data_IF_786299939718
#
_entry.id   IF_786299939718
#
_cell.length_a   1.000
_cell.length_b   1.000
_cell.length_c   1.000
_cell.angle_alpha   90.00
_cell.angle_beta   90.00
_cell.angle_gamma   90.00
#
_symmetry.space_group_name_H-M   'P 1'
#
loop_
_entity.id
_entity.type
_entity.pdbx_description
1 polymer ?
#
# COMPACT_ATOMS: atom_id res chain seq x y z
N UNK A 1 -23.59 -0.95 -8.10
CA UNK A 1 -22.60 -2.46 -7.93
C UNK A 1 -22.68 -3.11 -9.65
N UNK A 2 -21.32 -3.33 -9.94
CA UNK A 2 -21.27 -3.82 -10.88
C UNK A 2 -21.51 -5.49 -11.09
N UNK A 3 -22.24 -6.23 -12.24
CA UNK A 3 -22.61 -7.58 -12.00
C UNK A 3 -21.45 -8.09 -11.33
N UNK A 4 -20.36 -8.11 -11.79
CA UNK A 4 -19.27 -8.73 -10.75
C UNK A 4 -19.13 -8.68 -9.74
N UNK A 5 -19.23 -7.72 -8.88
CA UNK A 5 -19.52 -7.44 -7.64
C UNK A 5 -19.97 -7.91 -6.62
N UNK A 6 -19.75 -8.44 -5.34
CA UNK A 6 -20.77 -8.71 -4.21
C UNK A 6 -19.82 -8.35 -2.85
N UNK A 7 -21.56 -7.71 -2.56
CA UNK A 7 -21.02 -7.18 -0.78
C UNK A 7 -20.79 -7.84 0.01
N UNK A 8 -19.55 -8.08 0.52
CA UNK A 8 -19.77 -8.96 1.90
C UNK A 8 -19.95 -8.57 3.28
N UNK A 9 -20.23 -7.04 3.56
CA UNK A 9 -20.34 -6.36 4.50
C UNK A 9 -18.87 -5.73 5.16
N UNK A 10 -19.51 -4.93 5.75
CA UNK A 10 -18.52 -3.71 6.65
C UNK A 10 -17.32 -2.66 5.30
N UNK A 11 -18.33 -2.27 4.61
CA UNK A 11 -17.46 -1.59 3.12
C UNK A 11 -17.02 -2.56 2.20
N UNK A 12 -16.34 -4.04 2.54
CA UNK A 12 -15.54 -4.69 1.80
C UNK A 12 -16.64 -5.23 0.10
N UNK A 13 -16.15 -4.45 -0.81
CA UNK A 13 -17.00 -5.73 -2.04
C UNK A 13 -15.91 -6.74 -2.92
N UNK A 14 -16.17 -7.80 -2.76
CA UNK A 14 -15.91 -8.75 -3.45
C UNK A 14 -15.64 -8.68 -5.12
N UNK A 15 -14.61 -8.56 -5.83
CA UNK A 15 -14.79 -8.50 -7.39
C UNK A 15 -14.41 -9.80 -7.74
N UNK A 16 -15.38 -10.32 -8.24
CA UNK A 16 -14.65 -11.51 -9.02
C UNK A 16 -13.71 -11.27 -10.29
N UNK A 17 -13.19 -12.33 -10.61
CA UNK A 17 -12.37 -11.88 -11.70
C UNK A 17 -13.09 -11.77 -13.37
N UNK A 18 -12.55 -10.63 -14.21
CA UNK A 18 -13.08 -10.91 -15.30
C UNK A 18 -11.75 -10.61 -16.57
N UNK A 19 -12.01 -11.25 -17.79
CA UNK A 19 -11.15 -11.38 -18.56
C UNK A 19 -10.34 -9.82 -18.99
N UNK A 20 -11.97 -8.53 -18.96
CA UNK A 20 -11.83 -7.35 -19.28
C UNK A 20 -10.98 -6.61 -18.17
N UNK A 21 -9.62 -6.25 -18.38
CA UNK A 21 -8.85 -4.77 -17.27
C UNK A 21 -9.05 -3.82 -18.03
N UNK A 22 -9.32 -2.80 -17.09
CA UNK A 22 -8.92 -1.66 -17.17
C UNK A 22 -7.77 -1.32 -17.39
N UNK A 23 -7.24 -0.34 -18.58
CA UNK A 23 -6.18 0.38 -18.54
C UNK A 23 -5.60 1.69 -17.90
N UNK A 24 -6.11 2.32 -17.19
CA UNK A 24 -6.27 3.27 -16.50
C UNK A 24 -5.33 3.36 -15.98
N UNK A 25 -4.18 4.03 -16.07
CA UNK A 25 -2.80 4.07 -15.09
C UNK A 25 -3.10 4.64 -13.92
N UNK A 26 -2.11 4.70 -12.68
CA UNK A 26 -2.49 5.26 -11.09
C UNK A 26 -1.60 7.00 -11.45
N UNK A 27 -2.03 7.81 -11.17
CA UNK A 27 -1.14 9.45 -11.25
C UNK A 27 0.43 9.23 -11.30
N UNK A 28 0.88 9.68 -11.91
CA UNK A 28 2.79 9.71 -11.39
C UNK A 28 3.23 10.58 -10.37
N UNK A 29 3.72 10.46 -9.50
CA UNK A 29 4.55 11.46 -8.29
C UNK A 29 5.14 11.69 -8.66
N UNK A 30 5.02 13.85 -9.69
CA UNK A 30 6.14 14.53 -9.92
C UNK A 30 6.16 15.21 -8.90
N UNK A 31 5.33 15.54 -8.15
CA UNK A 31 5.94 16.57 -6.78
C UNK A 31 6.56 15.55 -5.74
N UNK A 32 7.68 16.44 -5.15
CA UNK A 32 8.98 15.63 -4.45
C UNK A 32 7.92 15.51 -2.86
N UNK A 33 6.48 16.32 -2.55
CA UNK A 33 6.35 16.22 -0.94
C UNK A 33 4.70 16.62 -1.33
N UNK A 34 4.30 16.42 -0.51
CA UNK A 34 2.22 16.08 -0.35
C UNK A 34 2.55 18.02 -0.23
N UNK A 35 1.11 18.29 -0.78
CA UNK A 35 0.36 19.54 -0.72
C UNK A 35 0.57 19.89 1.12
N UNK A 36 1.31 21.53 1.16
CA UNK A 36 0.92 21.76 2.77
C UNK A 36 -0.16 21.49 3.34
N UNK A 37 -1.15 21.15 2.80
CA UNK A 37 -2.50 21.55 3.66
C UNK A 37 -2.89 20.10 4.10
N UNK A 38 -2.18 18.90 3.88
CA UNK A 38 -2.38 17.60 3.44
C UNK A 38 -1.11 17.00 4.53
N UNK A 39 -0.22 17.73 4.46
CA UNK A 39 0.66 17.28 5.76
C UNK A 39 0.20 17.94 6.97
N UNK A 40 -0.05 19.34 7.14
CA UNK A 40 -0.66 19.56 8.18
C UNK A 40 -1.93 18.68 8.66
N UNK A 41 -2.93 18.15 8.23
CA UNK A 41 -4.35 17.63 8.49
C UNK A 41 -3.49 15.95 8.90
N UNK A 42 -2.55 15.38 7.98
CA UNK A 42 -2.33 14.44 8.59
C UNK A 42 -1.46 14.76 10.59
N UNK A 43 -0.42 15.35 10.52
CA UNK A 43 0.21 15.74 11.66
C UNK A 43 -1.07 16.40 12.61
N UNK A 44 -2.13 16.83 12.31
CA UNK A 44 -2.83 17.06 13.35
C UNK A 44 -4.06 15.54 13.68
N UNK A 45 -4.02 14.79 12.74
CA UNK A 45 -4.51 13.66 13.14
C UNK A 45 -3.87 12.79 14.11
N UNK A 46 -2.31 12.72 13.53
CA UNK A 46 -1.63 11.75 14.43
C UNK A 46 -1.37 12.39 15.77
N UNK A 47 -1.07 13.86 16.20
CA UNK A 47 -1.17 14.57 17.39
C UNK A 47 -2.77 14.10 18.13
N UNK A 48 -3.90 14.13 17.37
CA UNK A 48 -4.82 13.70 18.09
C UNK A 48 -4.99 12.17 18.46
N UNK A 49 -4.45 11.27 17.84
CA UNK A 49 -4.17 10.15 18.24
C UNK A 49 -3.56 10.28 18.99
N UNK A 50 -2.21 10.53 19.37
CA UNK A 50 -1.48 10.42 20.35
C UNK A 50 -2.15 11.30 21.65
N UNK A 51 -2.74 12.22 21.62
CA UNK A 51 -3.43 12.63 22.57
C UNK A 51 -4.28 11.53 23.47
N UNK A 52 -4.77 10.78 22.76
CA UNK A 52 -6.17 9.83 23.23
C UNK A 52 -5.25 8.29 23.19
N UNK A 53 -3.81 8.41 23.33
CA UNK A 53 -3.30 7.05 23.11
C UNK A 53 -3.71 5.30 22.08
N UNK A 54 -4.02 6.48 21.12
CA UNK A 54 -4.36 5.43 19.96
C UNK A 54 -3.25 5.27 19.16
N UNK A 55 -2.61 4.14 19.06
CA UNK A 55 -1.61 3.68 18.04
C UNK A 55 -1.99 4.54 16.71
N UNK A 56 -0.94 4.55 15.96
CA UNK A 56 -0.91 5.36 14.67
C UNK A 56 0.26 4.72 13.60
N UNK A 57 -0.50 3.76 12.54
CA UNK A 57 0.59 3.26 11.48
C UNK A 57 0.29 3.88 10.06
N UNK A 58 1.05 3.91 9.27
CA UNK A 58 0.85 4.35 8.01
C UNK A 58 1.45 3.53 7.03
N UNK A 59 0.45 3.21 6.38
CA UNK A 59 0.95 2.20 5.25
C UNK A 59 0.22 2.58 3.88
N UNK A 60 1.21 2.11 2.86
CA UNK A 60 1.22 2.07 1.61
C UNK A 60 0.54 0.52 0.93
N UNK A 61 -0.69 0.62 0.31
CA UNK A 61 -1.27 -0.57 -0.44
C UNK A 61 -0.35 -0.87 -1.34
N UNK A 62 -0.27 -2.09 -2.00
CA UNK A 62 0.25 -3.11 -3.18
C UNK A 62 -0.65 -2.39 -4.39
N UNK A 63 -0.15 -1.72 -5.21
CA UNK A 63 -0.35 -1.48 -6.50
C UNK A 63 0.33 -2.33 -7.62
N UNK A 64 -0.54 -2.49 -8.90
CA UNK A 64 -0.04 -3.48 -9.31
C UNK A 64 1.21 -3.53 -9.60
N UNK A 65 2.23 -4.34 -10.25
CA UNK A 65 3.25 -5.40 -10.06
C UNK A 65 4.20 -4.15 -11.59
N UNK A 66 3.14 -4.63 -12.51
CA UNK A 66 3.56 -3.94 -14.15
C UNK A 66 3.67 -2.02 -13.38
N UNK A 67 2.78 -1.54 -12.78
CA UNK A 67 2.47 -0.29 -12.97
C UNK A 67 3.96 0.55 -12.17
N UNK A 68 4.08 -0.38 -10.97
CA UNK A 68 4.94 -0.09 -10.02
C UNK A 68 6.64 -0.16 -11.08
N UNK A 69 6.53 -1.29 -11.53
CA UNK A 69 7.54 -1.45 -12.41
C UNK A 69 7.83 -0.21 -13.46
N UNK A 70 6.75 0.12 -14.33
CA UNK A 70 7.12 1.04 -15.05
C UNK A 70 7.22 2.68 -14.35
N UNK A 71 6.91 2.71 -12.93
CA UNK A 71 7.08 3.99 -12.39
C UNK A 71 7.87 3.89 -11.27
N UNK A 72 8.59 2.95 -11.14
CA UNK A 72 9.33 2.53 -9.92
C UNK A 72 9.81 3.91 -9.37
N UNK A 73 10.83 4.33 -10.54
CA UNK A 73 11.16 5.74 -9.60
C UNK A 73 10.25 7.38 -8.93
N UNK A 74 9.09 7.01 -9.81
CA UNK A 74 8.05 7.95 -8.30
C UNK A 74 7.39 7.12 -7.83
N UNK A 75 7.04 5.92 -7.83
CA UNK A 75 6.67 4.87 -6.12
C UNK A 75 8.50 5.19 -5.14
N UNK A 76 9.52 5.23 -5.42
CA UNK A 76 10.45 4.97 -4.55
C UNK A 76 10.39 6.50 -4.22
N UNK A 77 10.15 7.71 -5.11
CA UNK A 77 10.42 9.02 -4.63
C UNK A 77 9.19 9.33 -3.32
N UNK A 78 8.14 8.54 -3.68
CA UNK A 78 6.98 8.49 -2.81
C UNK A 78 7.37 7.63 -1.12
N UNK A 79 7.35 6.72 -1.81
CA UNK A 79 8.02 5.78 -0.17
C UNK A 79 9.35 6.72 0.47
N UNK A 80 9.76 7.58 0.16
CA UNK A 80 10.95 8.07 0.70
C UNK A 80 10.58 9.26 1.35
N UNK A 81 10.00 9.95 0.31
CA UNK A 81 9.07 10.90 1.45
C UNK A 81 8.42 10.43 2.70
N UNK A 82 7.26 9.40 2.35
CA UNK A 82 6.08 9.22 3.50
C UNK A 82 7.24 8.58 4.37
N UNK A 83 8.04 8.22 4.22
CA UNK A 83 8.85 7.40 5.90
C UNK A 83 9.75 8.44 6.38
N UNK A 84 10.30 9.72 5.52
CA UNK A 84 10.38 11.20 6.38
C UNK A 84 9.57 11.23 7.15
N UNK A 85 8.62 12.09 6.34
CA UNK A 85 6.68 12.13 7.10
C UNK A 85 6.84 11.17 8.28
N UNK A 86 6.53 9.92 8.49
CA UNK A 86 6.77 9.09 9.75
C UNK A 86 7.46 9.09 10.63
N UNK A 87 8.97 9.26 9.74
CA UNK A 87 10.10 9.37 11.01
C UNK A 87 9.88 10.72 11.71
N UNK A 88 9.46 11.66 11.17
CA UNK A 88 9.20 12.97 11.64
C UNK A 88 8.57 13.05 12.68
N UNK A 89 7.36 12.23 12.70
CA UNK A 89 5.74 12.00 13.19
C UNK A 89 5.91 11.25 14.35
N UNK A 90 6.98 10.62 14.54
CA UNK A 90 7.36 9.25 14.98
C UNK A 90 6.19 7.70 15.32
N UNK A 91 6.27 8.01 13.96
CA UNK A 91 5.21 6.75 13.44
C UNK A 91 5.67 5.71 12.46
N UNK A 92 5.36 4.60 12.56
CA UNK A 92 5.13 3.26 11.90
C UNK A 92 5.13 3.43 10.74
N UNK A 93 5.67 2.99 9.39
CA UNK A 93 5.63 2.83 8.17
C UNK A 93 5.56 1.61 7.80
N UNK A 94 4.87 1.36 7.06
CA UNK A 94 5.37 -0.28 6.27
C UNK A 94 4.58 -0.13 4.64
N UNK A 95 5.86 -0.05 3.69
CA UNK A 95 5.31 0.34 2.14
C UNK A 95 4.97 -1.47 2.20
N UNK A 96 4.16 -1.47 1.42
CA UNK A 96 3.65 -3.01 1.09
C UNK A 96 3.79 -3.37 -0.43
N UNK A 97 4.13 -2.19 -1.36
CA UNK A 97 4.84 -2.78 -2.35
C UNK A 97 6.04 -2.66 -2.16
N UNK A 98 7.18 -2.36 -1.29
CA UNK A 98 8.47 -3.29 -0.85
C UNK A 98 8.01 -5.05 -0.12
N UNK A 99 6.73 -5.65 -0.10
CA UNK A 99 6.30 -6.61 0.48
C UNK A 99 7.31 -7.48 -0.29
N UNK A 100 8.02 -8.56 -0.36
CA UNK A 100 9.10 -9.31 -0.82
C UNK A 100 7.79 -10.75 -1.46
N UNK A 101 8.23 -11.24 -2.26
CA UNK A 101 7.14 -11.80 -3.36
C UNK A 101 7.34 -13.52 -2.73
N UNK A 102 8.56 -13.79 -1.56
CA UNK A 102 8.23 -15.02 -0.96
C UNK A 102 6.83 -14.89 0.12
N UNK A 103 6.71 -13.92 0.32
CA UNK A 103 5.44 -13.19 1.73
C UNK A 103 4.57 -13.57 0.70
N UNK A 104 3.88 -12.47 -0.52
CA UNK A 104 3.29 -12.54 -0.99
C UNK A 104 3.42 -12.55 -2.43
N UNK A 105 3.24 -13.43 -3.46
CA UNK A 105 3.19 -14.07 -4.74
C UNK A 105 2.12 -13.20 -5.29
N UNK A 106 2.34 -12.35 -6.43
CA UNK A 106 1.60 -11.80 -7.05
C UNK A 106 1.30 -11.07 -8.57
N UNK A 107 0.80 -11.01 -9.27
CA UNK A 107 1.05 -10.45 -10.67
C UNK A 107 0.27 -9.77 -11.36
N UNK A 108 0.04 -9.11 -12.00
CA UNK A 108 -0.79 -8.11 -12.78
C UNK A 108 -2.16 -9.11 -13.12
N UNK A 109 -2.21 -9.94 -12.72
CA UNK A 109 -3.61 -10.97 -13.25
C UNK A 109 -4.14 -10.68 -11.72
N UNK A 110 -3.78 -10.47 -10.86
CA UNK A 110 -4.14 -10.25 -9.37
C UNK A 110 -4.71 -9.04 -9.23
N UNK A 111 -5.33 -8.09 -10.52
CA UNK A 111 -5.89 -6.45 -10.23
C UNK A 111 -6.60 -7.05 -11.30
N UNK A 112 -7.74 -5.57 -11.20
CA UNK A 112 -8.77 -5.42 -11.95
C UNK A 112 -8.37 -4.49 -12.85
N UNK A 113 -7.36 -3.73 -11.96
CA UNK A 113 -7.29 -2.25 -13.39
C UNK A 113 -5.07 -2.12 -12.37
N UNK A 114 -4.89 -0.62 -13.10
CA UNK A 114 -4.30 -0.46 -12.91
C UNK A 114 -3.38 0.37 -11.79
N UNK A 115 -4.65 0.60 -11.31
CA UNK A 115 -4.69 2.10 -9.95
C UNK A 115 -4.13 1.13 -8.63
N UNK A 116 -4.57 -0.51 -8.20
CA UNK A 116 -4.00 -1.19 -7.69
C UNK A 116 -5.53 -2.28 -6.92
N UNK A 117 -6.66 -1.62 -7.75
CA UNK A 117 -7.78 -2.85 -7.12
C UNK A 117 -7.72 -3.94 -7.31
N UNK A 118 -7.32 -4.72 -6.18
CA UNK A 118 -7.11 -6.49 -6.18
C UNK A 118 -8.79 -6.73 -6.38
N UNK A 119 -8.83 -8.29 -7.18
CA UNK A 119 -9.29 -9.06 -7.28
C UNK A 119 -9.75 -9.54 -5.65
N UNK A 120 -10.91 -9.78 -5.61
CA UNK A 120 -11.45 -10.19 -4.47
C UNK A 120 -10.83 -11.23 -3.22
N UNK A 121 -10.29 -12.88 -4.11
CA UNK A 121 -9.81 -13.66 -3.75
C UNK A 121 -8.11 -13.20 -3.44
N UNK A 122 -7.20 -12.12 -4.34
CA UNK A 122 -6.28 -11.80 -4.02
C UNK A 122 -6.48 -10.55 -2.52
N UNK A 123 -7.71 -9.56 -2.73
CA UNK A 123 -7.39 -9.39 -1.56
C UNK A 123 -7.50 -9.80 -0.01
N UNK A 124 -8.40 -10.95 -0.39
CA UNK A 124 -8.24 -12.18 0.68
C UNK A 124 -7.13 -12.43 1.15
N UNK A 125 -6.20 -13.20 0.19
CA UNK A 125 -4.97 -13.17 0.35
C UNK A 125 -4.52 -12.11 1.05
N UNK A 126 -4.14 -11.20 0.37
CA UNK A 126 -3.68 -9.84 0.62
C UNK A 126 -3.84 -9.47 2.48
N UNK A 127 -5.08 -9.49 3.01
CA UNK A 127 -5.57 -8.84 4.22
C UNK A 127 -4.99 -9.89 5.17
N UNK A 128 -4.70 -10.98 5.14
CA UNK A 128 -3.72 -12.36 5.76
C UNK A 128 -2.59 -11.84 5.90
N UNK A 129 -1.82 -11.69 5.42
CA UNK A 129 -0.44 -11.09 5.47
C UNK A 129 -0.17 -9.60 6.04
N UNK A 130 -1.17 -8.71 5.52
CA UNK A 130 -1.16 -7.30 6.02
C UNK A 130 -1.54 -7.76 7.60
N UNK A 131 -2.95 -7.98 8.00
CA UNK A 131 -2.72 -8.19 9.28
C UNK A 131 -2.17 -8.94 9.67
N UNK A 132 -0.96 -10.05 9.51
CA UNK A 132 -0.31 -10.11 10.43
C UNK A 132 1.47 -9.47 10.73
N UNK A 133 1.47 -8.35 9.34
CA UNK A 133 2.48 -7.17 9.90
C UNK A 133 1.83 -6.88 10.92
N UNK A 134 0.79 -6.22 10.70
CA UNK A 134 0.56 -5.07 11.37
C UNK A 134 0.32 -5.90 12.93
N UNK A 135 -0.41 -7.02 13.20
CA UNK A 135 -0.22 -7.27 14.89
C UNK A 135 0.95 -7.58 15.30
N UNK A 136 2.07 -8.13 14.50
CA UNK A 136 3.51 -8.16 14.62
C UNK A 136 4.06 -6.58 15.06
N UNK A 137 3.90 -5.70 14.62
CA UNK A 137 3.98 -4.58 14.70
C UNK A 137 3.62 -4.21 16.21
N UNK A 138 2.42 -4.00 16.39
CA UNK A 138 1.84 -4.04 17.77
C UNK A 138 2.30 -4.45 18.72
N UNK A 139 2.74 -5.97 18.85
CA UNK A 139 2.97 -6.81 20.11
C UNK A 139 4.40 -7.45 19.91
N UNK A 140 5.35 -6.31 19.19
CA UNK A 140 6.66 -6.59 19.63
C UNK A 140 7.81 -6.23 18.58
N UNK A 141 7.23 -5.68 17.44
CA UNK A 141 7.60 -5.14 16.26
C UNK A 141 7.80 -6.32 15.05
N UNK A 142 7.84 -5.84 13.64
CA UNK A 142 7.93 -7.09 12.57
C UNK A 142 9.06 -7.23 12.22
N UNK A 143 8.97 -9.09 11.57
CA UNK A 143 10.29 -9.27 10.54
C UNK A 143 10.65 -8.20 9.95
N UNK A 144 12.26 -7.80 9.81
CA UNK A 144 13.18 -7.36 9.40
C UNK A 144 13.28 -7.62 8.24
N UNK A 145 12.71 -8.92 7.96
CA UNK A 145 12.58 -9.81 6.49
C UNK A 145 11.57 -9.55 5.53
N UNK A 146 10.49 -8.94 5.90
CA UNK A 146 9.49 -8.67 4.62
C UNK A 146 9.49 -7.79 4.05
N UNK A 147 9.82 -6.62 4.19
CA UNK A 147 9.77 -5.49 3.01
C UNK A 147 11.64 -5.63 2.30
N UNK A 148 11.67 -5.48 1.14
CA UNK A 148 12.85 -4.58 0.33
C UNK A 148 11.85 -2.79 0.33
N UNK A 149 13.53 -2.52 0.39
CA UNK A 149 13.35 -0.78 0.73
C UNK A 149 13.30 -0.21 -0.96
N UNK A 150 14.56 -0.93 -1.27
CA UNK A 150 14.93 -0.23 -3.00
C UNK A 150 14.34 -1.51 -3.60
N UNK A 151 12.61 -0.38 -4.01
CA UNK A 151 11.70 -0.91 -4.94
C UNK A 151 12.48 -1.64 -6.34
N UNK A 152 13.30 -0.98 -6.64
CA UNK A 152 14.07 -1.18 -7.99
C UNK A 152 14.56 -2.97 -7.29
N UNK A 153 15.14 -3.37 -6.41
CA UNK A 153 15.67 -4.63 -6.27
C UNK A 153 14.36 -5.86 -6.60
N UNK A 154 13.19 -5.51 -6.18
CA UNK A 154 11.86 -6.07 -6.60
C UNK A 154 11.62 -6.19 -8.10
N UNK A 155 11.79 -4.83 -8.65
CA UNK A 155 10.59 -4.34 -9.76
C UNK A 155 11.50 -4.44 -10.83
N UNK A 156 13.15 -4.36 -10.78
CA UNK A 156 14.05 -3.65 -11.68
C UNK A 156 14.23 -2.59 -11.78
N UNK A 157 15.30 -2.33 -12.45
CA UNK A 157 15.19 -1.20 -13.15
C UNK A 157 14.50 -0.60 -14.53
N UNK A 158 13.95 0.33 -15.14
CA UNK A 158 13.28 0.81 -16.31
C UNK A 158 14.73 1.14 -17.06
#
# INVERSE_FOLDING_TARGET
MNKNDEYKGRGFVYRKRTEAKSTTSCLDWEDEKLDRDQEKYISKIVELCKKYNISVVFTTVIQDPQTVKEKVVSFQKADNYIRGLAEELDVEYYNFNGLKYEFFERDTNDFYDREGHMYGDTATRFTKIYGQVINESFNGGIRNDYFERDLKVLYGEV
#
